data_IF_441948268333
#
_entry.id   IF_441948268333
#
_cell.length_a   1.000
_cell.length_b   1.000
_cell.length_c   1.000
_cell.angle_alpha   90.00
_cell.angle_beta   90.00
_cell.angle_gamma   90.00
#
_symmetry.space_group_name_H-M   'P 1'
#
loop_
_entity.id
_entity.type
_entity.pdbx_description
1 polymer ?
#
# COMPACT_ATOMS: atom_id res chain seq x y z
N UNK A 1 13.00 -4.79 32.56
CA UNK A 1 13.15 -3.89 31.84
C UNK A 1 12.04 -3.73 30.72
N UNK A 2 11.31 -2.72 31.23
CA UNK A 2 9.56 -2.70 30.42
C UNK A 2 10.06 -1.56 29.72
N UNK A 3 9.35 -1.91 28.45
CA UNK A 3 9.23 -0.37 27.56
C UNK A 3 8.08 0.23 27.74
N UNK A 4 8.21 0.77 28.41
CA UNK A 4 6.68 1.88 28.80
C UNK A 4 6.83 2.72 26.92
N UNK A 5 5.56 2.02 26.40
CA UNK A 5 5.24 3.16 25.16
C UNK A 5 4.48 4.49 25.67
N UNK A 6 5.20 5.20 25.45
CA UNK A 6 4.84 6.48 25.73
C UNK A 6 3.94 7.33 24.92
N UNK A 7 2.46 6.94 24.78
CA UNK A 7 1.05 7.45 23.85
C UNK A 7 1.76 8.89 23.47
N UNK A 8 2.46 9.73 23.95
CA UNK A 8 2.28 11.28 23.81
C UNK A 8 2.82 11.97 22.63
N UNK A 9 3.69 11.29 21.92
CA UNK A 9 4.89 12.11 20.81
C UNK A 9 4.98 11.17 19.82
N UNK A 10 4.32 10.83 18.99
CA UNK A 10 4.32 10.00 17.37
C UNK A 10 4.03 11.38 16.40
N UNK A 11 4.58 12.35 16.44
CA UNK A 11 4.44 13.35 15.61
C UNK A 11 4.79 12.64 13.95
N UNK A 12 3.29 12.77 13.30
CA UNK A 12 2.96 12.18 11.79
C UNK A 12 3.59 10.89 11.80
N UNK A 13 3.07 9.47 12.12
CA UNK A 13 2.52 8.23 11.60
C UNK A 13 1.06 8.55 10.83
N UNK A 14 1.46 8.62 9.97
CA UNK A 14 0.68 8.55 8.55
C UNK A 14 -0.29 7.33 8.98
N UNK A 15 -1.80 7.57 9.41
CA UNK A 15 -2.39 6.34 9.73
C UNK A 15 -3.24 5.73 8.73
N UNK A 16 -2.90 4.54 8.62
CA UNK A 16 -3.51 3.54 7.55
C UNK A 16 -4.81 3.52 7.42
N UNK A 17 -4.96 4.28 5.93
CA UNK A 17 -6.54 4.22 5.99
C UNK A 17 -7.02 2.89 5.93
N UNK A 18 -8.40 2.95 6.26
CA UNK A 18 -9.51 1.72 6.03
C UNK A 18 -9.06 0.81 4.64
N UNK A 19 -9.16 2.27 3.45
CA UNK A 19 -8.60 1.62 2.05
C UNK A 19 -7.39 1.18 2.00
N UNK A 20 -6.46 1.31 2.47
CA UNK A 20 -4.88 0.66 2.32
C UNK A 20 -4.86 -0.29 3.41
N UNK A 21 -5.38 -0.86 4.31
CA UNK A 21 -5.41 -2.09 4.90
C UNK A 21 -6.19 -2.78 4.00
N UNK A 22 -7.18 -2.48 3.45
CA UNK A 22 -8.05 -3.73 2.53
C UNK A 22 -7.17 -3.96 1.18
N UNK A 23 -6.17 -2.58 1.04
CA UNK A 23 -5.83 -3.20 -0.54
C UNK A 23 -4.38 -4.27 0.19
N UNK A 24 -3.77 -3.94 1.41
CA UNK A 24 -2.60 -4.96 1.89
C UNK A 24 -3.24 -5.89 1.79
N UNK A 25 -4.68 -6.62 2.70
CA UNK A 25 -5.18 -7.70 2.90
C UNK A 25 -5.44 -8.68 1.47
N UNK A 26 -5.67 -7.88 0.08
CA UNK A 26 -5.34 -9.36 -0.86
C UNK A 26 -4.27 -8.77 -1.99
N UNK A 27 -2.96 -7.99 -1.43
CA UNK A 27 -1.94 -8.11 -2.20
C UNK A 27 -1.05 -9.58 -1.87
N UNK A 28 -0.71 -10.45 -2.61
CA UNK A 28 -0.23 -11.62 -2.59
C UNK A 28 1.35 -11.59 -3.32
N UNK A 29 2.21 -11.35 -3.14
CA UNK A 29 3.51 -11.33 -3.94
C UNK A 29 3.33 -10.11 -4.84
N UNK A 30 4.23 -10.52 -6.05
CA UNK A 30 4.00 -8.89 -6.58
C UNK A 30 2.50 -9.63 -7.95
N UNK A 31 2.43 -8.40 -7.98
CA UNK A 31 0.73 -8.04 -8.58
C UNK A 31 0.36 -7.02 -9.37
N UNK A 32 -0.21 -6.87 -10.55
CA UNK A 32 -0.30 -5.85 -11.44
C UNK A 32 -1.46 -4.59 -10.66
N UNK A 33 -1.93 -3.69 -10.94
CA UNK A 33 -2.93 -2.86 -10.46
C UNK A 33 -3.97 -3.62 -10.42
N UNK A 34 -4.01 -3.73 -12.33
CA UNK A 34 -5.62 -4.81 -12.63
C UNK A 34 -6.05 -5.85 -11.46
N UNK A 35 -4.97 -6.48 -11.37
CA UNK A 35 -5.38 -7.51 -10.25
C UNK A 35 -5.75 -7.44 -8.88
N UNK A 36 -4.71 -6.71 -8.43
CA UNK A 36 -5.42 -5.44 -7.06
C UNK A 36 -6.93 -5.36 -7.27
N UNK A 37 -7.24 -4.33 -8.16
CA UNK A 37 -8.73 -3.82 -8.59
C UNK A 37 -9.18 -4.72 -8.53
N UNK A 38 -9.56 -5.68 -9.42
CA UNK A 38 -10.41 -6.95 -9.58
C UNK A 38 -10.32 -7.51 -8.05
N UNK A 39 -9.33 -7.60 -7.34
CA UNK A 39 -9.82 -8.55 -5.78
C UNK A 39 -10.87 -7.36 -5.34
N UNK A 40 -10.47 -6.37 -5.65
CA UNK A 40 -10.95 -5.25 -4.07
C UNK A 40 -12.05 -4.80 -4.87
N UNK A 41 -12.83 -5.46 -6.14
CA UNK A 41 -14.25 -4.89 -6.77
C UNK A 41 -13.71 -3.52 -7.30
N UNK A 42 -12.70 -3.01 -7.56
CA UNK A 42 -13.00 -1.53 -8.00
C UNK A 42 -12.81 -1.53 -9.28
N UNK A 43 -13.57 -0.44 -9.81
CA UNK A 43 -13.65 -0.44 -10.99
C UNK A 43 -13.08 1.35 -11.80
N UNK A 44 -12.83 2.30 -10.50
CA UNK A 44 -12.57 3.41 -10.86
C UNK A 44 -10.88 3.29 -10.66
N UNK A 45 -10.10 3.44 -11.79
CA UNK A 45 -9.17 3.94 -11.54
C UNK A 45 -8.62 4.99 -11.04
N UNK A 46 -9.28 5.70 -10.72
CA UNK A 46 -9.13 7.30 -10.34
C UNK A 46 -8.48 7.07 -8.17
N UNK A 47 -10.05 6.75 -8.43
CA UNK A 47 -10.19 6.36 -6.87
C UNK A 47 -8.99 5.01 -6.31
N UNK A 48 -8.97 4.41 -6.95
CA UNK A 48 -8.26 3.35 -6.59
C UNK A 48 -6.60 4.22 -6.03
N UNK A 49 -6.41 4.68 -7.38
CA UNK A 49 -4.79 5.59 -7.33
C UNK A 49 -4.53 6.53 -6.07
N UNK A 50 -5.57 7.42 -5.54
CA UNK A 50 -6.07 9.02 -4.75
C UNK A 50 -6.07 8.30 -3.51
N UNK A 51 -6.74 6.52 -3.12
CA UNK A 51 -7.25 6.08 -1.65
C UNK A 51 -6.46 5.19 -1.42
N UNK A 52 -5.91 4.33 -2.38
CA UNK A 52 -5.32 3.28 -1.96
C UNK A 52 -3.83 2.72 -2.49
N UNK A 53 -3.29 3.15 -3.99
CA UNK A 53 -1.94 2.87 -4.56
C UNK A 53 -1.15 4.37 -3.70
N UNK A 54 -1.43 5.67 -3.87
CA UNK A 54 -0.72 6.69 -3.73
C UNK A 54 -0.56 6.60 -1.94
N UNK A 55 -1.30 6.79 -1.00
CA UNK A 55 -1.21 6.47 0.46
C UNK A 55 0.01 5.62 0.64
N UNK A 56 -0.73 4.07 -0.21
CA UNK A 56 0.31 3.08 0.50
C UNK A 56 1.76 2.88 -0.01
N UNK A 57 2.08 4.07 -1.37
CA UNK A 57 3.54 4.18 -1.40
C UNK A 57 3.88 5.31 -0.54
N UNK A 58 2.81 6.24 -0.48
CA UNK A 58 3.31 6.94 0.60
C UNK A 58 3.63 6.89 2.00
N UNK A 59 3.33 6.07 2.48
CA UNK A 59 3.19 4.93 3.50
C UNK A 59 5.14 3.87 3.71
N UNK A 60 5.54 4.00 2.72
CA UNK A 60 6.39 2.74 1.95
C UNK A 60 5.49 1.52 2.44
N UNK A 61 4.58 1.16 2.33
CA UNK A 61 4.07 -0.27 2.82
C UNK A 61 4.24 -1.07 1.39
N UNK A 62 4.06 -0.08 0.09
CA UNK A 62 4.12 -0.96 -1.37
C UNK A 62 5.17 -0.27 -1.92
N UNK A 63 5.77 -0.69 -2.84
CA UNK A 63 6.75 -0.07 -3.57
C UNK A 63 6.16 -1.01 -5.45
N UNK A 64 6.11 0.77 -5.99
CA UNK A 64 6.09 0.31 -7.27
C UNK A 64 7.12 -0.67 -7.97
N UNK A 65 7.03 -1.55 -8.53
CA UNK A 65 8.44 -1.84 -9.30
C UNK A 65 7.71 -1.65 -10.76
N UNK A 66 7.93 -0.81 -11.30
CA UNK A 66 8.23 -0.31 -12.73
C UNK A 66 9.10 -1.37 -13.65
N UNK A 67 8.43 -2.40 -14.55
CA UNK A 67 8.92 -3.30 -14.82
C UNK A 67 10.63 -3.02 -15.58
N UNK A 68 11.45 -3.07 -14.29
CA UNK A 68 13.13 -2.79 -15.17
C UNK A 68 13.20 -4.21 -15.85
N UNK A 69 12.58 -4.21 -17.32
CA UNK A 69 13.03 -5.52 -18.51
C UNK A 69 13.95 -6.23 -17.66
N UNK A 70 13.67 -7.52 -17.69
CA UNK A 70 14.49 -8.88 -17.36
C UNK A 70 15.60 -8.48 -18.59
N UNK A 71 16.80 -8.21 -18.10
CA UNK A 71 17.88 -8.56 -19.09
C UNK A 71 18.91 -9.81 -17.87
N UNK A 72 18.43 -10.79 -18.20
CA UNK A 72 18.78 -12.51 -18.04
C UNK A 72 19.96 -12.24 -19.10
N UNK A 73 21.38 -12.16 -18.80
CA UNK A 73 22.29 -12.64 -19.66
C UNK A 73 21.93 -14.17 -19.94
#
# INVERSE_FOLDING_TARGET
MYVTFLPAVLPDIPEVTPEVRKMLTVIQGEMSRAEIQQKLGLTDEKHFRENYQQPAVAMELIEMTAQATAVTP
#
